data_IF_383603244943
#
_entry.id   IF_383603244943
#
_cell.length_a   1.000
_cell.length_b   1.000
_cell.length_c   1.000
_cell.angle_alpha   90.00
_cell.angle_beta   90.00
_cell.angle_gamma   90.00
#
_symmetry.space_group_name_H-M   'P 1'
#
loop_
_entity.id
_entity.type
_entity.pdbx_description
1 polymer ?
#
# COMPACT_ATOMS: atom_id res chain seq x y z
N UNK A 1 27.91 -7.90 -15.83
CA UNK A 1 28.82 -8.25 -14.89
C UNK A 1 28.51 -7.65 -13.56
N UNK A 2 26.87 -7.54 -13.13
CA UNK A 2 26.82 -6.74 -11.70
C UNK A 2 27.47 -6.59 -10.44
N UNK A 3 27.81 -5.98 -10.29
CA UNK A 3 28.34 -5.98 -8.75
C UNK A 3 27.88 -5.58 -7.53
N UNK A 4 27.16 -6.29 -6.35
CA UNK A 4 26.20 -6.07 -5.63
C UNK A 4 26.70 -4.99 -5.13
N UNK A 5 25.46 -4.15 -4.36
CA UNK A 5 25.65 -3.06 -3.69
C UNK A 5 25.50 -3.25 -2.46
N UNK A 6 26.56 -3.28 -1.54
CA UNK A 6 26.45 -3.61 -0.17
C UNK A 6 27.72 -2.99 0.87
N UNK A 7 28.58 -2.36 0.52
CA UNK A 7 29.62 -1.60 0.74
C UNK A 7 29.90 0.04 0.86
N UNK A 8 29.27 0.76 0.84
CA UNK A 8 29.55 2.36 0.77
C UNK A 8 28.65 2.51 2.34
N UNK A 9 29.59 2.23 3.05
CA UNK A 9 29.18 2.55 4.47
C UNK A 9 29.73 3.83 5.01
N UNK A 10 28.25 4.83 4.82
CA UNK A 10 28.82 6.41 5.22
C UNK A 10 28.59 6.50 6.51
N UNK A 11 29.83 6.93 7.28
CA UNK A 11 30.24 7.31 8.98
C UNK A 11 29.50 7.84 9.20
N UNK A 12 28.05 8.27 8.96
CA UNK A 12 27.18 9.56 9.66
C UNK A 12 27.46 9.44 11.30
N UNK A 13 27.98 10.24 11.96
CA UNK A 13 27.89 10.07 13.55
C UNK A 13 26.75 10.65 14.13
N UNK A 14 26.72 10.25 14.84
CA UNK A 14 25.45 10.11 15.63
C UNK A 14 24.92 11.13 16.65
N UNK A 15 25.43 12.52 16.52
CA UNK A 15 25.18 13.91 16.94
C UNK A 15 24.57 14.55 16.09
N UNK A 16 22.67 14.16 16.23
CA UNK A 16 21.57 15.19 15.50
C UNK A 16 21.82 16.53 15.58
N UNK A 17 22.71 17.57 15.32
CA UNK A 17 22.28 18.58 14.83
C UNK A 17 22.14 18.86 13.62
N UNK A 18 22.61 18.28 13.01
CA UNK A 18 22.29 18.44 11.20
C UNK A 18 21.08 19.11 10.95
N UNK A 19 20.33 18.41 11.81
CA UNK A 19 18.33 18.78 11.56
C UNK A 19 18.64 20.37 11.67
N UNK A 20 18.93 20.88 12.58
CA UNK A 20 18.92 22.52 13.12
C UNK A 20 19.61 23.12 11.95
N UNK A 21 20.71 23.29 11.95
CA UNK A 21 22.00 23.69 10.37
C UNK A 21 21.08 23.22 8.97
N UNK A 22 19.64 22.52 8.54
CA UNK A 22 19.20 22.24 7.50
C UNK A 22 17.74 23.27 7.52
N UNK A 23 17.84 23.48 8.67
CA UNK A 23 16.05 24.90 8.96
C UNK A 23 17.11 25.84 9.10
N UNK A 24 17.63 26.09 9.51
CA UNK A 24 18.15 27.54 9.50
C UNK A 24 18.33 28.60 7.75
N UNK A 25 19.03 26.97 7.38
CA UNK A 25 19.33 27.25 5.80
C UNK A 25 18.34 27.64 4.97
N UNK A 26 17.41 26.52 5.46
CA UNK A 26 15.98 26.47 4.39
C UNK A 26 15.43 28.16 4.88
N UNK A 27 15.48 28.63 6.11
CA UNK A 27 14.24 29.84 6.25
C UNK A 27 15.89 30.94 5.92
N UNK A 28 16.84 30.92 5.44
CA UNK A 28 17.61 31.91 4.62
C UNK A 28 16.86 32.14 3.69
N UNK A 29 17.08 30.70 2.51
CA UNK A 29 16.35 30.50 1.47
C UNK A 29 15.21 30.97 1.27
N UNK A 30 14.30 30.41 1.67
CA UNK A 30 12.91 31.53 1.92
C UNK A 30 12.82 32.82 1.88
N UNK A 31 13.34 33.25 2.86
CA UNK A 31 13.38 35.13 3.01
C UNK A 31 14.18 35.53 1.50
N UNK A 32 15.33 34.56 0.85
CA UNK A 32 16.07 35.29 -0.20
C UNK A 32 14.55 34.98 -1.27
N UNK A 33 13.65 33.81 -1.64
CA UNK A 33 13.12 33.89 -2.63
C UNK A 33 11.55 34.15 -2.54
N UNK A 34 10.98 34.93 -1.60
CA UNK A 34 10.13 35.35 -1.12
C UNK A 34 8.63 34.41 -1.38
N UNK A 35 8.74 33.40 -1.28
CA UNK A 35 7.93 31.84 -1.41
C UNK A 35 8.08 30.78 -0.98
N UNK A 36 7.88 30.79 0.32
CA UNK A 36 8.04 29.40 0.81
C UNK A 36 7.00 28.56 1.08
N UNK A 37 6.55 27.95 0.28
CA UNK A 37 4.90 26.98 0.71
C UNK A 37 5.54 26.82 1.61
N UNK A 38 4.86 27.05 2.86
CA UNK A 38 4.66 26.39 4.02
C UNK A 38 3.41 25.57 4.23
N UNK A 39 3.49 24.57 3.79
CA UNK A 39 2.57 22.67 3.88
C UNK A 39 2.15 22.61 5.52
N UNK A 40 1.40 23.16 6.03
CA UNK A 40 0.95 23.46 7.02
C UNK A 40 0.73 21.91 7.44
N UNK A 41 0.55 20.88 6.95
CA UNK A 41 0.30 19.40 6.81
C UNK A 41 1.54 18.93 7.00
N UNK A 42 1.66 18.51 8.37
CA UNK A 42 3.10 17.74 9.01
C UNK A 42 2.63 16.18 8.27
N UNK A 43 3.39 15.34 8.01
CA UNK A 43 3.60 14.24 7.60
C UNK A 43 2.74 13.05 8.80
N UNK A 44 3.21 13.55 10.02
CA UNK A 44 2.57 13.19 11.28
C UNK A 44 0.62 13.11 10.87
N UNK A 45 0.05 14.49 10.20
CA UNK A 45 -0.84 14.53 10.16
C UNK A 45 -2.07 13.57 9.19
N UNK A 46 -0.92 13.46 8.07
CA UNK A 46 -1.34 12.78 7.29
C UNK A 46 -1.68 11.27 7.88
N UNK A 47 -0.21 10.53 7.98
CA UNK A 47 -0.27 9.41 8.76
C UNK A 47 -1.73 9.46 9.76
N UNK A 48 -1.75 10.21 10.73
CA UNK A 48 -3.19 9.93 12.10
C UNK A 48 -4.52 10.01 11.15
N UNK A 49 -4.84 10.99 10.13
CA UNK A 49 -5.85 10.75 8.93
C UNK A 49 -6.02 9.48 8.41
N UNK A 50 -5.08 8.96 7.93
CA UNK A 50 -5.29 7.72 7.02
C UNK A 50 -5.38 6.59 8.31
N UNK A 51 -4.81 6.61 9.26
CA UNK A 51 -4.80 5.67 10.36
C UNK A 51 -6.64 5.75 10.90
N UNK A 52 -7.49 7.08 10.95
CA UNK A 52 -8.65 7.32 11.54
C UNK A 52 -9.44 6.45 10.31
N UNK A 53 -9.36 6.90 9.05
CA UNK A 53 -9.95 6.46 8.24
C UNK A 53 -10.27 5.07 7.93
N UNK A 54 -8.69 4.67 7.92
CA UNK A 54 -8.54 2.79 8.07
C UNK A 54 -9.55 2.07 9.19
N UNK A 55 -9.75 3.00 10.47
CA UNK A 55 -10.31 3.00 12.07
C UNK A 55 -12.18 2.65 11.47
N UNK A 56 -11.90 3.73 10.98
CA UNK A 56 -13.41 3.88 10.63
C UNK A 56 -14.13 3.05 9.33
N UNK A 57 -13.59 1.99 8.91
CA UNK A 57 -13.76 1.34 8.27
C UNK A 57 -13.63 -0.15 8.75
N UNK A 58 -12.66 -0.22 9.64
CA UNK A 58 -12.31 -1.68 10.61
C UNK A 58 -13.45 -2.50 10.42
N UNK A 59 -14.24 -2.64 11.26
CA UNK A 59 -15.54 -3.47 11.60
C UNK A 59 -16.12 -3.96 10.46
N UNK A 60 -16.27 -3.21 9.10
CA UNK A 60 -17.07 -3.32 7.68
C UNK A 60 -15.55 -4.27 6.83
N UNK A 61 -14.49 -4.21 7.19
CA UNK A 61 -13.35 -4.98 6.57
C UNK A 61 -13.57 -6.31 7.02
N UNK A 62 -13.37 -6.33 8.60
CA UNK A 62 -13.38 -7.79 9.13
C UNK A 62 -14.85 -8.56 8.22
N UNK A 63 -15.65 -8.17 8.75
CA UNK A 63 -16.81 -8.46 7.81
C UNK A 63 -16.54 -9.41 6.55
N UNK A 64 -16.62 -8.42 5.97
CA UNK A 64 -15.58 -8.49 4.34
C UNK A 64 -15.61 -9.70 3.78
N UNK A 65 -14.19 -9.60 5.02
CA UNK A 65 -13.39 -10.37 5.24
C UNK A 65 -13.59 -12.03 5.29
N UNK A 66 -14.59 -12.12 6.77
CA UNK A 66 -15.15 -12.87 6.81
C UNK A 66 -16.13 -14.05 5.86
N UNK A 67 -17.12 -12.89 4.97
CA UNK A 67 -17.41 -13.77 3.89
C UNK A 67 -16.56 -13.78 2.70
N UNK A 68 -15.72 -13.44 2.53
CA UNK A 68 -14.52 -13.93 1.40
C UNK A 68 -13.87 -15.42 2.12
N UNK A 69 -13.96 -15.58 3.24
CA UNK A 69 -12.92 -16.33 4.21
C UNK A 69 -14.37 -17.46 3.58
N UNK A 70 -15.41 -17.28 3.90
CA UNK A 70 -16.62 -18.34 3.82
C UNK A 70 -16.53 -19.17 2.24
N UNK A 71 -16.67 -17.96 1.75
CA UNK A 71 -16.50 -18.46 -0.19
C UNK A 71 -15.41 -18.86 -0.91
N UNK A 72 -14.20 -18.17 -0.09
CA UNK A 72 -12.56 -18.97 -0.68
C UNK A 72 -12.89 -20.37 -0.78
N UNK A 73 -12.73 -21.05 -2.58
CA UNK A 73 -12.70 -22.08 -2.92
C UNK A 73 -11.30 -22.91 -2.41
N UNK A 74 -10.22 -22.01 -2.41
CA UNK A 74 -8.91 -22.54 -2.30
C UNK A 74 -7.97 -22.02 -3.19
N UNK A 75 -8.64 -21.57 -4.38
CA UNK A 75 -7.81 -21.11 -5.54
C UNK A 75 -7.48 -19.21 -5.13
N UNK A 76 -7.96 -18.72 -3.83
CA UNK A 76 -7.33 -17.61 -3.56
C UNK A 76 -8.36 -16.02 -4.33
N UNK A 77 -9.12 -16.74 -5.37
CA UNK A 77 -10.06 -15.57 -6.11
C UNK A 77 -11.38 -16.08 -5.65
N UNK A 78 -12.27 -14.66 -5.93
CA UNK A 78 -13.55 -15.36 -5.53
C UNK A 78 -14.24 -15.83 -6.92
N UNK A 79 -15.56 -17.43 -6.52
CA UNK A 79 -15.82 -17.85 -7.72
C UNK A 79 -16.46 -16.52 -8.45
N UNK A 80 -16.18 -16.86 -9.68
CA UNK A 80 -17.03 -15.93 -10.91
C UNK A 80 -18.56 -15.51 -10.30
N UNK A 81 -18.99 -14.54 -9.48
CA UNK A 81 -20.24 -14.20 -9.62
C UNK A 81 -21.12 -13.38 -10.44
N UNK A 82 -22.28 -14.02 -11.18
CA UNK A 82 -22.96 -13.48 -12.40
C UNK A 82 -23.35 -12.15 -11.51
N UNK A 83 -22.81 -11.08 -12.27
CA UNK A 83 -22.70 -9.87 -11.59
C UNK A 83 -24.66 -9.10 -11.64
N UNK A 84 -24.76 -8.49 -10.72
CA UNK A 84 -26.39 -8.35 -10.56
C UNK A 84 -26.81 -6.92 -11.61
N UNK A 85 -27.54 -6.67 -12.62
CA UNK A 85 -27.51 -6.19 -13.43
C UNK A 85 -27.64 -4.68 -12.90
N UNK A 86 -26.64 -3.95 -12.99
CA UNK A 86 -26.95 -2.42 -12.19
C UNK A 86 -26.19 -2.58 -10.96
N UNK A 87 -25.29 -3.19 -10.30
CA UNK A 87 -24.58 -2.98 -9.37
C UNK A 87 -23.29 -1.64 -10.06
N UNK A 88 -22.96 -1.20 -8.79
CA UNK A 88 -21.94 0.16 -8.92
C UNK A 88 -20.62 -0.98 -9.06
N UNK A 89 -19.69 -0.01 -9.51
CA UNK A 89 -18.14 -0.88 -9.68
C UNK A 89 -17.00 0.03 -9.57
N UNK A 90 -16.29 -0.47 -8.52
CA UNK A 90 -14.95 -0.01 -8.41
C UNK A 90 -14.17 -0.01 -9.53
N UNK A 91 -13.91 0.90 -10.46
CA UNK A 91 -12.98 0.88 -12.17
C UNK A 91 -11.61 1.43 -11.17
N UNK A 92 -10.53 0.87 -12.44
CA UNK A 92 -9.66 1.43 -12.39
C UNK A 92 -8.42 0.71 -11.66
N UNK A 93 -8.95 -0.19 -10.46
CA UNK A 93 -7.85 -0.59 -9.86
C UNK A 93 -6.96 -1.72 -10.40
N UNK A 94 -5.36 -1.47 -9.88
CA UNK A 94 -4.41 -2.05 -10.54
C UNK A 94 -4.35 -3.10 -9.18
N UNK A 95 -5.10 -4.67 -9.58
CA UNK A 95 -4.84 -6.12 -8.80
C UNK A 95 -2.87 -5.99 -9.09
N UNK A 96 -2.47 -6.17 -8.24
CA UNK A 96 -1.22 -6.90 -7.81
C UNK A 96 -1.53 -8.46 -6.37
N UNK A 97 -1.30 -9.70 -7.45
CA UNK A 97 -0.91 -10.90 -7.00
C UNK A 97 0.77 -11.25 -7.00
N UNK A 98 1.06 -12.51 -6.92
CA UNK A 98 2.48 -13.00 -6.72
C UNK A 98 3.11 -13.12 -8.26
N UNK A 99 1.79 -13.58 -8.72
CA UNK A 99 2.31 -14.07 -10.52
C UNK A 99 1.61 -13.15 -11.32
N UNK A 100 0.12 -12.71 -10.91
CA UNK A 100 -0.18 -11.60 -11.98
C UNK A 100 -0.47 -10.08 -11.58
N UNK A 101 -0.59 -9.34 -12.65
CA UNK A 101 -0.48 -7.86 -12.26
C UNK A 101 -1.88 -7.56 -13.68
N UNK A 102 -2.94 -6.73 -12.67
CA UNK A 102 -4.25 -6.48 -13.93
C UNK A 102 -4.69 -5.41 -13.25
N UNK A 103 -5.34 -4.77 -14.44
CA UNK A 103 -6.61 -3.57 -13.94
C UNK A 103 -7.63 -4.30 -14.32
N UNK A 104 -8.54 -3.87 -13.06
CA UNK A 104 -10.02 -4.25 -12.97
C UNK A 104 -10.96 -3.35 -12.83
N UNK A 105 -12.00 -4.12 -13.46
CA UNK A 105 -13.39 -3.12 -12.59
C UNK A 105 -13.76 -4.25 -11.53
N UNK A 106 -13.54 -4.08 -10.72
CA UNK A 106 -15.08 -4.88 -9.51
C UNK A 106 -16.63 -4.41 -9.10
N UNK A 107 -17.39 -5.42 -9.19
CA UNK A 107 -18.76 -5.13 -8.68
C UNK A 107 -18.34 -4.62 -7.51
N UNK A 108 -19.76 -3.92 -6.58
CA UNK A 108 -19.74 -3.72 -5.14
C UNK A 108 -20.72 -4.70 -5.22
N UNK A 109 -20.84 -5.24 -4.05
CA UNK A 109 -22.13 -5.85 -3.33
C UNK A 109 -23.10 -4.44 -2.70
N UNK A 110 -24.73 -4.78 -2.73
CA UNK A 110 -25.76 -3.64 -2.14
C UNK A 110 -25.40 -2.86 -1.40
N UNK A 111 -24.73 -3.67 -0.31
CA UNK A 111 -23.88 -3.26 0.92
C UNK A 111 -23.31 -2.92 1.40
N UNK A 112 -22.00 -2.62 0.26
CA UNK A 112 -20.52 -1.88 0.74
C UNK A 112 -20.78 -0.51 0.61
N UNK A 113 -20.11 0.15 1.22
CA UNK A 113 -20.03 1.90 1.25
C UNK A 113 -18.47 2.08 1.03
N UNK A 114 -17.44 1.13 1.32
CA UNK A 114 -16.24 1.41 0.99
C UNK A 114 -15.68 0.77 0.22
N UNK A 115 -14.92 1.12 -0.66
CA UNK A 115 -13.96 0.38 -1.92
C UNK A 115 -13.46 -0.60 -1.32
N UNK A 116 -12.59 -0.36 0.16
CA UNK A 116 -11.69 -1.70 0.25
C UNK A 116 -12.72 -2.77 0.83
N UNK A 117 -14.12 -2.70 1.07
CA UNK A 117 -14.86 -3.78 1.09
C UNK A 117 -15.06 -4.92 0.12
N UNK A 118 -15.49 -4.04 -0.99
CA UNK A 118 -15.35 -4.54 -2.39
C UNK A 118 -14.33 -5.17 -2.42
N UNK A 119 -12.80 -4.45 -2.34
CA UNK A 119 -11.55 -5.26 -2.30
C UNK A 119 -11.46 -6.25 -2.17
N UNK A 120 -11.47 -7.10 -0.52
CA UNK A 120 -11.50 -7.57 0.28
C UNK A 120 -12.55 -9.02 -0.13
N UNK A 121 -13.94 -8.33 -0.99
CA UNK A 121 -14.65 -9.51 -0.99
C UNK A 121 -14.28 -10.21 -2.10
N UNK A 122 -13.38 -9.80 -3.17
CA UNK A 122 -12.65 -10.18 -3.91
C UNK A 122 -11.29 -10.69 -3.79
N UNK A 123 -10.49 -10.57 -2.48
CA UNK A 123 -9.59 -11.36 -2.31
C UNK A 123 -8.52 -10.77 -2.64
N UNK A 124 -8.94 -8.79 -1.90
CA UNK A 124 -7.57 -8.31 -2.19
C UNK A 124 -7.81 -7.01 -1.04
N UNK A 125 -6.82 -6.46 -0.95
CA UNK A 125 -6.76 -4.98 -0.10
C UNK A 125 -6.02 -3.72 -0.49
N UNK A 126 -7.03 -2.83 -0.87
CA UNK A 126 -6.66 -1.43 -0.98
C UNK A 126 -5.38 -1.16 -0.56
N UNK A 127 -4.07 -0.27 -0.62
CA UNK A 127 -3.07 0.64 -0.37
C UNK A 127 -3.42 1.99 -0.28
N UNK A 128 -4.71 2.04 -0.06
CA UNK A 128 -5.12 3.23 0.51
C UNK A 128 -6.60 3.31 1.22
N UNK A 129 -7.28 3.75 2.20
CA UNK A 129 -8.39 3.74 2.89
C UNK A 129 -9.28 4.34 2.39
N UNK A 130 -9.23 5.71 1.50
CA UNK A 130 -10.57 6.25 0.57
C UNK A 130 -10.64 6.08 -0.53
N UNK A 131 -8.87 6.15 -1.15
CA UNK A 131 -9.31 5.89 -2.80
C UNK A 131 -8.50 5.12 -3.42
N UNK A 132 -8.70 3.66 -2.84
CA UNK A 132 -7.53 2.68 -3.38
C UNK A 132 -7.08 2.32 -4.97
N UNK A 133 -6.20 2.99 -5.39
CA UNK A 133 -5.61 3.00 -7.05
C UNK A 133 -5.02 1.70 -7.25
N UNK A 134 -4.40 0.88 -6.19
CA UNK A 134 -3.24 -0.40 -6.44
C UNK A 134 -3.82 -0.95 -5.16
N UNK A 135 -4.05 -2.22 -5.39
CA UNK A 135 -4.77 -3.50 -4.48
C UNK A 135 -3.67 -4.79 -4.40
N UNK A 136 -2.87 -4.97 -3.43
CA UNK A 136 -2.63 -6.55 -2.95
C UNK A 136 -3.46 -7.64 -2.50
N UNK A 137 -3.25 -8.94 -3.30
CA UNK A 137 -3.84 -9.90 -3.18
C UNK A 137 -3.98 -10.36 -1.37
N UNK A 138 -4.61 -10.51 -1.03
CA UNK A 138 -4.71 -11.35 0.29
C UNK A 138 -3.64 -12.70 -0.02
N UNK A 139 -3.70 -13.39 -0.47
CA UNK A 139 -2.72 -14.37 -0.56
C UNK A 139 -1.19 -14.05 -0.78
N UNK A 140 -0.85 -12.96 -1.33
CA UNK A 140 0.54 -12.72 -1.73
C UNK A 140 0.56 -12.63 0.03
N UNK A 141 -0.13 -11.07 1.03
CA UNK A 141 -0.32 -11.08 1.57
C UNK A 141 0.16 -12.15 2.71
N UNK A 142 -0.38 -13.15 2.91
CA UNK A 142 -0.10 -14.41 3.81
C UNK A 142 1.04 -15.30 3.52
N UNK A 143 1.09 -15.37 2.06
CA UNK A 143 2.58 -15.57 2.01
C UNK A 143 3.61 -15.19 2.17
N UNK A 144 3.99 -13.64 1.79
CA UNK A 144 4.59 -13.04 3.05
C UNK A 144 4.83 -13.10 4.42
N UNK A 145 3.85 -13.29 5.25
CA UNK A 145 3.56 -13.70 6.73
C UNK A 145 4.30 -14.94 7.02
N UNK A 146 4.33 -16.05 6.18
CA UNK A 146 4.56 -16.77 6.24
C UNK A 146 6.14 -17.00 5.80
N UNK A 147 6.56 -16.22 4.98
CA UNK A 147 8.31 -16.50 5.00
C UNK A 147 8.99 -15.40 6.22
N UNK A 148 8.12 -14.44 6.51
CA UNK A 148 8.62 -13.94 6.98
C UNK A 148 8.78 -14.18 8.81
N UNK A 149 7.54 -15.13 9.10
CA UNK A 149 7.74 -16.08 10.30
C UNK A 149 9.21 -16.98 10.40
N UNK A 150 9.66 -17.53 8.59
CA UNK A 150 10.42 -17.74 8.68
C UNK A 150 11.75 -17.78 8.53
N UNK A 151 11.84 -16.53 8.06
CA UNK A 151 13.15 -15.56 7.97
C UNK A 151 12.41 -14.51 8.57
N UNK A 152 12.94 -13.42 9.82
CA UNK A 152 13.05 -12.43 10.04
C UNK A 152 13.59 -11.40 9.47
N UNK A 153 14.74 -11.83 8.37
CA UNK A 153 15.35 -11.09 8.03
C UNK A 153 14.52 -10.68 6.26
N UNK A 154 13.76 -11.44 6.12
CA UNK A 154 12.88 -10.99 4.94
C UNK A 154 11.95 -9.97 5.19
N UNK A 155 12.51 -8.75 5.12
CA UNK A 155 11.61 -7.21 5.54
C UNK A 155 10.94 -7.69 4.20
N UNK A 156 9.86 -6.19 4.35
CA UNK A 156 8.42 -5.99 3.73
C UNK A 156 9.52 -5.25 1.98
N UNK A 157 10.45 -4.81 2.01
CA UNK A 157 10.93 -3.50 1.05
C UNK A 157 12.12 -5.04 -0.15
N UNK A 158 11.91 -6.31 0.51
CA UNK A 158 12.21 -7.37 -0.38
C UNK A 158 11.29 -7.83 -0.58
N UNK A 159 10.44 -8.59 -0.20
CA UNK A 159 8.83 -8.42 -1.06
C UNK A 159 8.46 -7.78 -1.82
N UNK A 160 8.91 -6.31 -1.53
CA UNK A 160 8.33 -5.38 -2.74
C UNK A 160 9.15 -5.34 -3.70
N UNK A 161 10.49 -5.24 -3.51
CA UNK A 161 11.75 -5.91 -4.61
C UNK A 161 11.37 -7.10 -5.61
N UNK A 162 10.92 -8.00 -5.08
CA UNK A 162 10.81 -9.40 -5.55
C UNK A 162 9.09 -8.92 -6.80
N UNK A 163 8.22 -8.59 -5.76
CA UNK A 163 6.77 -8.27 -6.58
C UNK A 163 7.63 -7.49 -7.80
N UNK A 164 8.10 -6.37 -7.81
CA UNK A 164 8.82 -5.37 -9.08
C UNK A 164 9.24 -6.20 -9.47
N UNK A 165 10.50 -7.17 -9.34
CA UNK A 165 10.91 -8.00 -10.17
C UNK A 165 10.15 -9.21 -11.16
N UNK A 166 9.70 -9.60 -9.99
CA UNK A 166 8.33 -10.70 -10.97
C UNK A 166 7.62 -10.14 -12.15
N UNK A 167 6.83 -8.56 -11.74
CA UNK A 167 6.36 -7.75 -12.96
C UNK A 167 6.78 -6.65 -13.72
N UNK A 168 8.22 -6.61 -14.01
CA UNK A 168 9.15 -6.17 -14.25
C UNK A 168 8.56 -4.74 -14.20
N UNK A 169 8.59 -4.14 -13.08
CA UNK A 169 8.14 -3.13 -12.34
C UNK A 169 9.62 -2.42 -11.71
N UNK A 170 9.87 -0.99 -12.45
CA UNK A 170 11.20 0.01 -11.35
C UNK A 170 10.50 0.19 -10.32
N UNK A 171 11.03 -0.22 -9.01
CA UNK A 171 10.76 0.16 -7.76
C UNK A 171 11.33 2.01 -7.69
N UNK A 172 10.67 2.56 -7.34
CA UNK A 172 10.78 4.07 -7.62
C UNK A 172 10.66 4.65 -5.95
N UNK A 173 12.48 5.18 -5.75
CA UNK A 173 12.29 5.71 -4.20
C UNK A 173 11.42 6.77 -4.05
N UNK A 174 10.61 6.83 -2.84
CA UNK A 174 9.55 8.12 -2.40
C UNK A 174 11.29 8.71 -2.47
N UNK A 175 10.83 10.07 -3.55
CA UNK A 175 11.16 10.98 -2.81
C UNK A 175 10.54 12.03 -2.15
#
# INVERSE_FOLDING_TARGET
MFVAPGDEAFTLSHEGGEHEAFEDLAWQVADAHGVCYQDSRTWHDHIELQTEHWMLQMERLINAYLDYCYHDTGDGLPAPEESEAGAQCLTDVELIDMFTRRRATLPYKLHHLYPNEALIYHGYIGCSPVLPTVAVSLHTLASYHQIHCICPQFGIQAQCKLLCHLHDVHLQPFL
#
